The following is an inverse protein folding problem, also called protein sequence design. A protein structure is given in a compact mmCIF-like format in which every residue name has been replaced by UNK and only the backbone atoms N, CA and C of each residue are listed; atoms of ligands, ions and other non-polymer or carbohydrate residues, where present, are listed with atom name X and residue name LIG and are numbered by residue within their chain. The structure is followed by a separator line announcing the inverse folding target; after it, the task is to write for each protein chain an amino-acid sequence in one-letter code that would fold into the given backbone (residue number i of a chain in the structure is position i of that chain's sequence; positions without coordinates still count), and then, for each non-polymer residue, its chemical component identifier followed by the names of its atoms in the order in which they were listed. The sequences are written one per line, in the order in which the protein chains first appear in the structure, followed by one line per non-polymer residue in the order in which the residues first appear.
data_IF_156152117965
#
_entry.id   IF_156152117965
#
_cell.length_a   1.000
_cell.length_b   1.000
_cell.length_c   1.000
_cell.angle_alpha   90.00
_cell.angle_beta   90.00
_cell.angle_gamma   90.00
#
_symmetry.space_group_name_H-M   'P 1'
#
loop_
_entity.id
_entity.type
_entity.pdbx_description
1 polymer ?
#
# COMPACT_ATOMS: atom_id res chain seq x y z
N UNK A 1 -22.95 8.11 13.31
CA UNK A 1 -22.72 7.56 11.95
C UNK A 1 -21.35 7.57 11.66
N UNK A 2 -20.67 8.55 11.27
CA UNK A 2 -19.67 8.84 10.58
C UNK A 2 -18.44 8.19 11.78
N UNK A 3 -18.05 8.60 12.77
CA UNK A 3 -17.25 7.97 13.90
C UNK A 3 -17.36 6.78 13.97
N UNK A 4 -18.52 5.97 14.08
CA UNK A 4 -18.68 4.00 13.63
C UNK A 4 -18.08 3.85 12.68
N UNK A 5 -17.97 4.13 11.84
CA UNK A 5 -17.73 3.52 10.56
C UNK A 5 -16.28 4.06 10.40
N UNK A 6 -15.65 4.88 10.78
CA UNK A 6 -14.17 5.05 11.03
C UNK A 6 -13.54 4.08 12.14
N UNK A 7 -14.24 4.04 13.22
CA UNK A 7 -13.78 3.42 14.35
C UNK A 7 -13.90 1.86 13.74
N UNK A 8 -15.17 1.95 12.70
CA UNK A 8 -14.95 0.53 12.10
C UNK A 8 -13.65 -0.25 11.14
N UNK A 9 -13.49 0.91 10.64
CA UNK A 9 -12.20 0.97 9.13
C UNK A 9 -10.88 0.54 10.31
N UNK A 10 -10.51 1.12 11.30
CA UNK A 10 -9.44 1.22 11.89
C UNK A 10 -9.18 0.03 12.76
N UNK A 11 -10.92 -0.52 13.25
CA UNK A 11 -10.05 -1.59 14.01
C UNK A 11 -10.29 -3.00 13.00
N UNK A 12 -11.06 -2.81 11.60
CA UNK A 12 -10.48 -4.08 10.83
C UNK A 12 -9.18 -3.68 9.91
N UNK A 13 -8.76 -2.86 10.00
CA UNK A 13 -7.42 -2.48 9.59
C UNK A 13 -6.06 -3.12 11.05
N UNK A 14 -6.54 -2.87 12.09
CA UNK A 14 -5.92 -3.36 13.31
C UNK A 14 -5.84 -4.99 13.26
N UNK A 15 -7.05 -5.25 13.02
CA UNK A 15 -7.35 -6.73 13.30
C UNK A 15 -6.59 -7.70 11.60
N UNK A 16 -6.72 -6.38 10.46
CA UNK A 16 -5.55 -7.41 9.79
C UNK A 16 -4.02 -7.44 9.80
N UNK A 17 -3.56 -6.40 10.29
CA UNK A 17 -2.35 -6.44 10.87
C UNK A 17 -2.11 -7.60 12.09
N UNK A 18 -2.95 -7.92 12.97
CA UNK A 18 -2.58 -9.12 13.79
C UNK A 18 -2.67 -10.00 13.43
N UNK A 19 -3.59 -10.88 12.35
CA UNK A 19 -4.07 -11.93 12.15
C UNK A 19 -2.60 -12.27 10.95
N UNK A 20 -1.80 -11.84 10.90
CA UNK A 20 -0.45 -12.30 9.92
C UNK A 20 0.45 -13.12 11.16
N UNK A 21 0.69 -14.03 10.87
CA UNK A 21 1.39 -14.96 11.81
C UNK A 21 3.07 -14.09 11.70
N UNK A 22 4.00 -14.00 12.54
CA UNK A 22 4.62 -13.00 13.15
C UNK A 22 5.79 -14.13 12.15
N UNK A 23 5.91 -14.82 11.62
CA UNK A 23 6.80 -15.76 10.91
C UNK A 23 7.31 -15.26 9.63
N UNK A 24 8.21 -15.01 9.34
CA UNK A 24 9.15 -14.51 7.73
C UNK A 24 8.07 -14.04 7.12
N UNK A 25 7.97 -12.56 7.48
CA UNK A 25 7.39 -10.97 6.93
C UNK A 25 8.67 -9.65 6.86
N UNK A 26 8.55 -9.39 5.68
CA UNK A 26 9.60 -8.68 5.21
C UNK A 26 8.65 -6.94 5.35
N UNK A 27 9.40 -5.82 6.64
CA UNK A 27 8.48 -5.03 6.54
C UNK A 27 9.51 -3.86 5.57
N UNK A 28 9.07 -2.90 4.94
CA UNK A 28 9.57 -2.08 4.22
C UNK A 28 9.16 -0.52 4.49
N UNK A 29 10.07 0.61 4.11
CA UNK A 29 9.37 1.68 3.84
C UNK A 29 10.01 1.99 2.60
N UNK A 30 8.63 3.08 2.14
CA UNK A 30 8.85 3.32 0.57
C UNK A 30 8.27 5.12 0.37
N UNK A 31 8.69 5.63 -0.69
CA UNK A 31 8.16 6.61 -1.05
C UNK A 31 7.97 6.57 -2.82
N UNK A 32 6.96 7.74 -3.32
CA UNK A 32 6.79 8.04 -4.34
C UNK A 32 5.90 9.16 -4.78
N UNK A 33 5.56 9.08 -5.90
CA UNK A 33 4.23 10.08 -6.51
C UNK A 33 3.05 9.58 -6.78
N UNK A 34 1.88 10.00 -6.66
CA UNK A 34 1.02 10.29 -7.19
C UNK A 34 0.63 10.64 -8.87
N UNK A 35 0.63 10.31 -9.79
CA UNK A 35 1.04 10.92 -11.05
C UNK A 35 -0.06 11.68 -11.74
N UNK A 36 -0.87 11.58 -11.16
CA UNK A 36 -2.53 12.77 -11.23
C UNK A 36 -2.30 13.80 -11.01
N UNK A 37 -2.14 13.80 -9.74
CA UNK A 37 -1.65 14.93 -9.23
C UNK A 37 -0.84 15.83 -8.59
N UNK A 38 0.37 15.31 -8.93
CA UNK A 38 1.59 15.60 -9.05
C UNK A 38 2.04 15.72 -7.12
N UNK A 39 1.94 14.48 -6.70
CA UNK A 39 1.53 14.53 -5.33
C UNK A 39 2.56 13.28 -4.80
N UNK A 40 3.52 13.63 -3.55
CA UNK A 40 4.67 12.98 -3.23
C UNK A 40 4.03 12.12 -2.11
N UNK A 41 4.40 10.57 -1.83
CA UNK A 41 4.21 10.37 -0.50
C UNK A 41 5.10 9.43 -0.01
N UNK A 42 5.04 9.55 0.71
CA UNK A 42 5.86 8.39 2.45
C UNK A 42 4.79 6.67 2.70
N UNK A 43 5.60 5.87 2.69
CA UNK A 43 4.83 4.81 3.36
C UNK A 43 5.56 3.62 3.84
N UNK A 44 4.78 3.03 4.74
CA UNK A 44 5.23 2.00 4.94
C UNK A 44 4.32 0.27 4.53
N UNK A 45 5.00 -0.71 4.08
CA UNK A 45 4.44 -2.09 4.17
C UNK A 45 4.86 -3.05 4.60
N UNK A 46 3.77 -3.77 5.23
CA UNK A 46 4.79 -5.19 5.56
C UNK A 46 4.21 -6.20 4.67
N UNK A 47 4.78 -6.83 4.42
CA UNK A 47 4.39 -8.66 3.67
C UNK A 47 5.00 -9.55 4.40
N UNK A 48 3.91 -10.30 4.37
CA UNK A 48 3.63 -11.88 4.75
C UNK A 48 3.42 -12.53 3.37
N UNK A 49 4.26 -13.89 3.77
CA UNK A 49 3.65 -15.06 3.19
C UNK A 49 2.55 -16.31 3.41
N UNK A 50 1.76 -16.09 3.22
CA UNK A 50 0.58 -16.94 3.64
C UNK A 50 0.95 -18.29 3.43
N UNK A 51 0.89 -18.85 1.72
CA UNK A 51 1.24 -20.12 1.56
C UNK A 51 2.11 -20.07 0.01
N UNK A 52 3.00 -20.57 -0.16
CA UNK A 52 4.02 -20.35 -1.34
C UNK A 52 4.25 -19.23 -1.64
N UNK A 53 4.45 -19.02 -3.10
CA UNK A 53 4.02 -17.57 -3.64
C UNK A 53 3.13 -16.68 -3.05
N UNK A 54 2.67 -17.02 -2.50
CA UNK A 54 1.21 -15.78 -2.07
C UNK A 54 1.65 -14.83 -0.67
N UNK A 55 1.56 -13.72 -0.92
CA UNK A 55 1.85 -13.20 0.25
C UNK A 55 0.77 -12.39 0.46
N UNK A 56 0.40 -11.60 1.72
CA UNK A 56 -0.45 -10.47 2.17
C UNK A 56 0.52 -9.34 2.33
N UNK A 57 0.10 -8.45 2.05
CA UNK A 57 0.64 -6.96 2.09
C UNK A 57 -0.18 -5.43 2.51
N UNK A 58 -0.38 -5.64 3.78
CA UNK A 58 -0.80 -4.20 4.25
C UNK A 58 0.04 -2.98 4.15
N UNK A 59 -0.30 -2.00 3.51
CA UNK A 59 0.43 -1.16 3.35
C UNK A 59 -0.42 0.76 3.83
N UNK A 60 0.38 1.17 4.13
CA UNK A 60 -0.08 2.25 4.56
C UNK A 60 0.98 3.85 3.75
N UNK A 61 0.20 4.44 3.67
CA UNK A 61 0.82 5.71 3.02
C UNK A 61 0.54 7.35 3.10
N UNK A 62 1.59 8.17 3.49
CA UNK A 62 0.96 9.33 3.64
C UNK A 62 1.43 10.33 2.65
N UNK A 63 0.26 10.77 1.82
CA UNK A 63 0.09 12.05 1.15
C UNK A 63 0.48 13.19 1.45
N UNK A 64 1.86 13.84 0.93
CA UNK A 64 2.13 15.39 0.62
C UNK A 64 1.32 16.00 -0.04
N UNK A 65 0.38 16.63 0.99
CA UNK A 65 -0.68 17.42 -0.23
C UNK A 65 -0.10 19.04 -0.25
N UNK A 66 -0.15 19.98 -1.17
CA UNK A 66 -0.31 21.36 -0.82
C UNK A 66 -1.14 21.51 0.57
N UNK A 67 -2.51 21.90 0.70
CA UNK A 67 -2.92 21.73 1.49
C UNK A 67 -4.21 20.41 2.08
N UNK A 68 -4.29 20.68 3.62
CA UNK A 68 -4.76 19.57 3.99
C UNK A 68 -4.34 17.90 4.44
N UNK A 69 -4.65 16.71 4.80
CA UNK A 69 -4.43 15.51 4.86
C UNK A 69 -4.71 14.92 4.06
N UNK A 70 -4.13 13.99 3.44
CA UNK A 70 -4.80 12.83 2.40
C UNK A 70 -3.75 11.82 3.30
N UNK A 71 -4.49 10.70 3.44
CA UNK A 71 -3.66 9.03 4.05
C UNK A 71 -4.69 7.79 3.01
N UNK A 72 -3.35 6.84 2.66
CA UNK A 72 -4.32 5.71 2.10
C UNK A 72 -4.18 4.80 3.13
N UNK A 73 -4.33 3.93 3.23
CA UNK A 73 -4.12 2.17 3.89
C UNK A 73 -5.07 1.05 2.93
N UNK A 74 -4.19 0.35 2.83
CA UNK A 74 -4.57 -1.28 1.61
C UNK A 74 -4.15 -2.27 2.11
N UNK A 75 -4.79 -3.11 2.07
CA UNK A 75 -4.53 -4.43 2.05
C UNK A 75 -4.45 -5.12 0.40
N UNK A 76 -3.76 -5.47 0.31
CA UNK A 76 -2.85 -6.18 -1.36
C UNK A 76 -2.37 -7.36 -0.86
N UNK A 77 -2.85 -8.37 -1.93
CA UNK A 77 -2.46 -9.83 -2.12
C UNK A 77 -1.19 -9.46 -3.34
N UNK A 78 -0.01 -10.42 -2.93
CA UNK A 78 1.05 -10.18 -3.88
C UNK A 78 1.24 -11.57 -4.59
N UNK A 79 1.08 -11.68 -6.09
CA UNK A 79 2.26 -12.89 -6.47
C UNK A 79 3.47 -13.07 -6.44
N UNK A 80 4.15 -13.39 -6.06
CA UNK A 80 5.64 -13.42 -6.10
C UNK A 80 6.40 -14.35 -7.08
N UNK A 81 6.80 -13.82 -8.04
CA UNK A 81 7.18 -15.03 -9.21
C UNK A 81 8.39 -15.32 -8.73
N UNK A 82 8.61 -17.08 -8.54
CA UNK A 82 9.35 -17.68 -8.65
C UNK A 82 11.09 -17.59 -9.51
N UNK A 83 11.63 -16.61 -9.02
CA UNK A 83 12.82 -16.33 -10.49
C UNK A 83 14.10 -16.72 -9.84
N UNK A 84 14.97 -16.85 -10.93
CA UNK A 84 15.98 -17.37 -10.11
C UNK A 84 17.09 -16.01 -10.50
N UNK A 85 18.15 -16.26 -10.04
CA UNK A 85 19.15 -14.81 -9.18
C UNK A 85 18.80 -13.83 -8.82
N UNK A 86 19.10 -12.47 -8.99
CA UNK A 86 19.25 -11.62 -7.83
C UNK A 86 18.18 -10.70 -7.88
N UNK A 87 16.80 -10.96 -9.27
CA UNK A 87 15.60 -10.29 -9.44
C UNK A 87 14.57 -11.01 -8.62
N UNK A 88 13.92 -9.87 -7.55
CA UNK A 88 12.56 -10.46 -7.65
C UNK A 88 11.46 -9.44 -8.44
N UNK A 89 10.55 -10.26 -8.62
CA UNK A 89 9.16 -9.75 -9.03
C UNK A 89 7.41 -9.92 -8.93
N UNK A 90 7.09 -9.35 -8.51
CA UNK A 90 5.32 -9.51 -8.29
C UNK A 90 4.52 -8.49 -9.03
N UNK A 91 3.10 -9.60 -9.05
CA UNK A 91 2.30 -9.00 -9.56
C UNK A 91 0.98 -8.97 -7.98
N UNK A 92 0.18 -7.86 -8.12
CA UNK A 92 -0.91 -7.80 -6.98
C UNK A 92 -2.01 -7.17 -7.31
N UNK A 93 -3.13 -7.32 -6.39
CA UNK A 93 -4.55 -6.57 -6.18
C UNK A 93 -5.11 -6.62 -5.07
N UNK A 94 -5.75 -5.82 -4.77
CA UNK A 94 -6.19 -5.58 -3.51
C UNK A 94 -7.06 -4.66 -3.08
N UNK A 95 -7.76 -3.95 -2.16
CA UNK A 95 -8.47 -2.75 -1.72
C UNK A 95 -7.59 -2.23 -0.60
N UNK A 96 -8.03 -0.66 -0.97
CA UNK A 96 -7.44 0.31 -0.39
C UNK A 96 -8.89 1.72 0.33
N UNK A 97 -8.73 1.96 1.40
CA UNK A 97 -9.45 3.09 1.70
C UNK A 97 -8.42 4.41 1.61
N UNK A 98 -8.91 5.42 1.14
CA UNK A 98 -8.54 6.66 1.05
C UNK A 98 -8.96 7.99 1.41
N UNK A 99 -8.89 8.53 2.67
CA UNK A 99 -9.22 9.65 3.32
C UNK A 99 -8.34 10.84 3.04
N UNK A 100 -9.48 11.91 2.63
CA UNK A 100 -8.74 13.16 2.03
C UNK A 100 -9.36 13.76 3.47
N UNK A 101 -8.44 14.86 4.33
CA UNK A 101 -9.22 15.61 5.20
C UNK A 101 -9.16 17.69 4.89
N UNK A 102 -9.96 18.12 3.95
CA UNK A 102 -9.68 19.62 3.62
C UNK A 102 -9.85 20.55 5.26
N UNK A 103 -9.10 21.73 4.99
CA UNK A 103 -9.52 22.61 5.74
C UNK A 103 -10.27 22.97 5.64
N UNK A 104 -12.07 22.87 6.05
CA UNK A 104 -12.86 23.74 5.20
C UNK A 104 -14.30 22.17 5.26
N UNK A 105 -14.32 21.58 5.90
CA UNK A 105 -14.95 20.87 6.32
C UNK A 105 -15.22 19.73 5.50
N UNK A 106 -14.86 19.10 4.37
CA UNK A 106 -15.43 18.53 3.23
C UNK A 106 -14.75 17.26 3.56
N UNK A 107 -14.61 16.40 4.06
CA UNK A 107 -13.83 14.74 4.43
C UNK A 107 -14.59 14.14 3.96
N UNK A 108 -13.55 13.92 2.75
CA UNK A 108 -13.77 11.89 1.47
C UNK A 108 -13.28 11.26 1.67
N UNK A 109 -14.26 10.10 1.85
CA UNK A 109 -13.37 8.83 2.11
C UNK A 109 -13.90 7.96 0.45
N UNK A 110 -12.73 7.44 -0.07
CA UNK A 110 -12.86 6.76 -1.22
C UNK A 110 -12.78 4.88 -0.77
N UNK A 111 -13.21 4.07 -1.31
CA UNK A 111 -12.49 2.78 -1.53
C UNK A 111 -12.05 2.34 -2.98
N UNK A 112 -11.25 1.48 -3.33
CA UNK A 112 -10.57 1.83 -4.09
C UNK A 112 -10.25 0.38 -4.17
N UNK A 113 -9.93 -0.05 -5.37
CA UNK A 113 -9.60 -1.17 -6.23
C UNK A 113 -7.93 -1.23 -6.61
N UNK A 114 -6.56 -1.70 -5.75
CA UNK A 114 -5.54 -1.65 -6.37
C UNK A 114 -5.01 -3.19 -7.46
N UNK A 115 -4.43 -2.19 -8.33
CA UNK A 115 -3.53 -3.48 -9.38
C UNK A 115 -2.17 -2.89 -9.17
N UNK A 116 -1.47 -3.92 -8.82
CA UNK A 116 0.29 -3.80 -8.92
C UNK A 116 1.17 -4.57 -9.53
N UNK A 117 2.62 -4.06 -9.87
CA UNK A 117 3.31 -4.91 -10.21
C UNK A 117 4.64 -4.50 -10.07
N UNK A 118 5.70 -5.08 -9.47
CA UNK A 118 6.68 -4.70 -8.56
C UNK A 118 7.99 -5.48 -9.11
N UNK A 119 8.99 -5.07 -9.47
CA UNK A 119 10.21 -5.43 -9.39
C UNK A 119 11.06 -5.10 -8.59
N UNK A 120 12.27 -5.81 -7.93
CA UNK A 120 13.64 -5.93 -6.92
C UNK A 120 14.26 -6.58 -7.10
N UNK A 121 15.31 -6.30 -5.47
CA UNK A 121 16.40 -7.06 -6.09
C UNK A 121 16.37 -7.67 -4.46
N UNK A 122 16.25 -9.23 -4.38
CA UNK A 122 17.39 -10.25 -3.60
C UNK A 122 18.12 -9.81 -3.29
N UNK A 123 18.51 -8.52 -1.81
CA UNK A 123 19.80 -8.13 -1.56
C UNK A 123 19.44 -8.35 -0.08
N UNK A 124 20.49 -7.70 0.84
CA UNK A 124 20.47 -7.80 2.38
C UNK A 124 19.60 -6.33 2.39
N UNK A 125 19.19 -5.42 1.18
CA UNK A 125 18.44 -4.24 2.07
C UNK A 125 18.04 -4.47 0.73
N UNK A 126 16.42 -5.05 0.17
CA UNK A 126 16.04 -5.57 -0.86
C UNK A 126 15.11 -3.86 -1.45
N UNK A 127 16.34 -3.24 -2.29
CA UNK A 127 15.62 -2.36 -2.98
C UNK A 127 14.61 -2.76 -4.23
N UNK A 128 13.41 -2.06 -4.30
CA UNK A 128 12.19 -2.05 -5.36
C UNK A 128 11.53 -0.99 -5.62
N UNK A 129 10.98 -0.89 -6.80
CA UNK A 129 9.95 -0.54 -7.65
C UNK A 129 8.67 -1.16 -7.63
N UNK A 130 7.88 0.02 -7.72
CA UNK A 130 6.31 -0.28 -7.68
C UNK A 130 5.70 0.39 -8.11
N UNK A 131 4.76 -0.12 -9.19
CA UNK A 131 3.78 0.74 -9.98
C UNK A 131 2.16 0.15 -9.65
N UNK A 132 1.62 1.07 -8.63
CA UNK A 132 0.16 1.01 -8.75
C UNK A 132 -0.88 1.53 -9.37
N UNK A 133 -1.87 0.83 -9.64
CA UNK A 133 -2.93 1.45 -10.21
C UNK A 133 -4.04 1.53 -8.98
N UNK A 134 -4.43 2.97 -9.14
CA UNK A 134 -5.91 2.85 -7.97
C UNK A 134 -6.82 3.20 -8.70
N UNK A 135 -7.80 2.38 -8.82
CA UNK A 135 -9.10 2.40 -9.48
C UNK A 135 -10.35 2.66 -8.38
N UNK A 136 -10.49 3.97 -8.24
CA UNK A 136 -11.63 4.91 -7.14
C UNK A 136 -12.25 5.41 -8.07
N UNK A 137 -12.92 6.59 -7.42
CA UNK A 137 -14.02 7.65 -8.60
C UNK A 137 -12.92 8.17 -9.54
N UNK A 138 -11.68 8.73 -9.13
CA UNK A 138 -10.84 9.02 -10.22
C UNK A 138 -9.52 7.73 -10.23
N UNK A 139 -9.21 7.23 -11.35
CA UNK A 139 -7.85 6.49 -11.22
C UNK A 139 -6.85 7.15 -10.81
N UNK A 140 -6.19 6.88 -10.23
CA UNK A 140 -4.36 7.17 -9.92
C UNK A 140 -3.57 5.92 -10.42
N UNK A 141 -2.33 6.55 -11.35
CA UNK A 141 -1.18 6.03 -11.21
C UNK A 141 0.06 6.29 -10.19
N UNK A 142 0.31 5.54 -9.25
CA UNK A 142 1.20 5.47 -8.50
C UNK A 142 2.56 4.61 -8.60
N UNK A 143 3.73 5.68 -8.55
CA UNK A 143 4.94 5.05 -8.86
C UNK A 143 5.79 5.52 -7.06
N UNK A 144 6.14 3.97 -6.76
CA UNK A 144 6.80 4.08 -5.47
C UNK A 144 8.07 3.06 -5.73
N UNK A 145 8.84 3.52 -5.14
CA UNK A 145 10.40 3.45 -4.64
C UNK A 145 10.67 2.79 -2.53
N UNK A 146 10.47 1.55 -3.02
CA UNK A 146 11.20 1.35 -1.27
C UNK A 146 12.76 0.27 -1.01
N UNK A 147 12.86 0.26 0.18
CA UNK A 147 13.46 -0.69 0.93
C UNK A 147 13.11 -1.75 1.66
N UNK A 148 12.95 -2.87 1.44
CA UNK A 148 12.50 -4.20 2.10
C UNK A 148 13.55 -4.81 2.84
N UNK A 149 13.33 -4.71 4.61
CA UNK A 149 14.17 -5.96 5.32
C UNK A 149 13.77 -6.66 5.72
#
# INVERSE_FOLDING_TARGET
MRTLKRALAAAAALAALTAVPASAGDFSIRAGAYTDESRFFVGAEYRAFIQGHIAVAPNFEVVIPEEGSYFSFSADLHYVFPTQGPLAAWLGAGLGIYARNHEGGNDHTDVGLNLIGGLGLKAKLKPYMQLKVAVKDDTALVLGFGIRF
#
